data_IF_870264543431
#
_entry.id   IF_870264543431
#
_cell.length_a   1.000
_cell.length_b   1.000
_cell.length_c   1.000
_cell.angle_alpha   90.00
_cell.angle_beta   90.00
_cell.angle_gamma   90.00
#
_symmetry.space_group_name_H-M   'P 1'
#
loop_
_entity.id
_entity.type
_entity.pdbx_description
1 polymer ?
#
# COMPACT_ATOMS: atom_id res chain seq x y z
N UNK A 1 -20.82 -11.82 -3.95
CA UNK A 1 -18.57 -12.30 -3.94
C UNK A 1 -18.74 -13.57 -4.78
N UNK A 2 -17.51 -13.66 -5.48
CA UNK A 2 -16.53 -14.79 -5.51
C UNK A 2 -16.91 -15.58 -5.03
N UNK A 3 -17.09 -17.09 -5.54
CA UNK A 3 -16.85 -18.14 -3.89
C UNK A 3 -15.85 -18.53 -3.95
N UNK A 4 -15.03 -18.59 -5.54
CA UNK A 4 -13.23 -18.86 -5.54
C UNK A 4 -12.53 -18.16 -4.99
N UNK A 5 -11.84 -18.78 -4.07
CA UNK A 5 -10.60 -18.18 -3.24
C UNK A 5 -9.77 -18.75 -3.16
N UNK A 6 -9.17 -19.27 -4.84
CA UNK A 6 -7.82 -19.76 -4.92
C UNK A 6 -6.39 -19.64 -4.10
N UNK A 7 -6.34 -18.46 -4.02
CA UNK A 7 -4.95 -17.88 -3.52
C UNK A 7 -5.29 -18.50 -2.16
N UNK A 8 -6.41 -18.46 -1.12
CA UNK A 8 -6.09 -18.89 -0.09
C UNK A 8 -6.24 -20.05 0.74
N UNK A 9 -6.45 -21.04 -0.78
CA UNK A 9 -6.85 -22.28 -0.69
C UNK A 9 -5.28 -23.08 -0.64
N UNK A 10 -4.37 -22.44 -1.91
CA UNK A 10 -3.12 -22.60 -1.96
C UNK A 10 -2.50 -22.24 -0.52
N UNK A 11 -2.28 -20.94 0.12
CA UNK A 11 -1.98 -20.22 0.99
C UNK A 11 -2.26 -21.65 2.23
N UNK A 12 -3.41 -22.50 2.41
CA UNK A 12 -3.53 -23.76 3.21
C UNK A 12 -3.15 -24.85 3.35
N UNK A 13 -2.52 -24.88 1.70
CA UNK A 13 -1.60 -25.96 1.24
C UNK A 13 -2.77 -27.24 0.08
N UNK A 14 -3.68 -26.28 -0.31
CA UNK A 14 -4.41 -26.96 -1.18
C UNK A 14 -3.87 -27.08 -2.52
N UNK A 15 -3.56 -28.37 -3.09
CA UNK A 15 -2.89 -28.11 -4.71
C UNK A 15 -4.15 -27.99 -5.67
N UNK A 16 -3.78 -26.43 -6.08
CA UNK A 16 -4.93 -25.95 -7.35
C UNK A 16 -4.12 -25.99 -8.94
N UNK A 17 -5.12 -26.64 -9.76
CA UNK A 17 -4.78 -25.50 -11.43
C UNK A 17 -5.25 -25.09 -12.36
N UNK A 18 -5.16 -24.22 -12.58
CA UNK A 18 -3.51 -23.41 -12.95
C UNK A 18 -3.24 -22.77 -11.00
N UNK A 19 -1.83 -22.71 -10.73
CA UNK A 19 -1.72 -22.10 -9.65
C UNK A 19 -2.31 -20.60 -9.70
N UNK A 20 -2.23 -20.16 -8.82
CA UNK A 20 -2.53 -18.76 -8.85
C UNK A 20 -1.72 -18.03 -9.04
N UNK A 21 -1.53 -16.48 -9.26
CA UNK A 21 -0.57 -15.45 -9.61
C UNK A 21 -0.75 -14.33 -9.33
N UNK A 22 -0.50 -13.62 -8.53
CA UNK A 22 -0.19 -12.16 -8.35
C UNK A 22 1.20 -11.42 -7.92
N UNK A 23 1.68 -10.87 -8.58
CA UNK A 23 2.97 -9.98 -8.22
C UNK A 23 3.66 -8.92 -7.23
N UNK A 24 4.28 -9.04 -6.79
CA UNK A 24 4.85 -7.85 -6.20
C UNK A 24 5.26 -6.67 -6.56
N UNK A 25 4.21 -5.56 -5.92
CA UNK A 25 4.40 -3.95 -6.70
C UNK A 25 3.70 -4.50 -8.17
N UNK A 26 2.28 -5.33 -8.10
CA UNK A 26 2.20 -5.24 -9.46
C UNK A 26 0.82 -3.79 -9.56
N UNK A 27 1.10 -2.78 -8.34
CA UNK A 27 0.47 -1.77 -8.80
C UNK A 27 1.78 -0.50 -8.62
N UNK A 28 2.18 -0.37 -9.77
CA UNK A 28 3.40 0.32 -9.97
C UNK A 28 3.59 1.04 -10.99
N UNK A 29 5.03 1.87 -11.17
CA UNK A 29 5.37 2.95 -11.97
C UNK A 29 5.41 1.96 -13.51
N UNK A 30 5.61 0.82 -13.79
CA UNK A 30 5.34 -0.05 -15.01
C UNK A 30 4.00 0.25 -15.80
N UNK A 31 2.85 0.42 -15.37
CA UNK A 31 1.63 0.53 -15.66
C UNK A 31 1.67 2.09 -16.07
N UNK A 32 1.33 2.79 -17.16
CA UNK A 32 0.94 4.41 -17.46
C UNK A 32 -0.06 4.63 -16.77
N UNK A 33 -1.07 4.05 -16.59
CA UNK A 33 -2.47 4.53 -15.78
C UNK A 33 -1.81 4.85 -14.24
N UNK A 34 -1.04 3.90 -13.68
CA UNK A 34 -0.68 4.28 -12.04
C UNK A 34 0.11 5.47 -12.06
N UNK A 35 1.10 5.63 -13.47
CA UNK A 35 1.59 6.85 -13.83
C UNK A 35 0.98 8.17 -13.51
N UNK A 36 0.09 8.44 -14.23
CA UNK A 36 -1.35 9.18 -14.42
C UNK A 36 -2.15 9.41 -13.05
N UNK A 37 -2.25 8.42 -12.29
CA UNK A 37 -2.84 8.60 -11.05
C UNK A 37 -2.07 8.94 -10.02
N UNK A 38 -0.88 8.73 -10.22
CA UNK A 38 0.40 8.86 -9.49
C UNK A 38 0.77 10.40 -9.13
N UNK A 39 0.37 11.15 -10.70
CA UNK A 39 0.64 12.71 -10.52
C UNK A 39 -1.01 13.53 -10.29
N UNK A 40 -1.86 12.55 -10.26
CA UNK A 40 -2.88 13.28 -9.68
C UNK A 40 -2.75 13.31 -8.35
N UNK A 41 -2.47 12.38 -7.66
CA UNK A 41 -2.72 12.30 -6.22
C UNK A 41 -1.26 13.25 -5.70
N UNK A 42 -0.69 14.26 -6.46
CA UNK A 42 0.79 14.95 -6.30
C UNK A 42 2.02 14.08 -5.15
N UNK A 43 1.59 13.55 -4.32
CA UNK A 43 2.81 12.59 -3.70
C UNK A 43 2.93 11.26 -3.38
N UNK A 44 4.02 10.90 -2.95
CA UNK A 44 3.57 9.62 -2.38
C UNK A 44 2.32 9.00 -1.36
N UNK A 45 2.66 10.05 -0.67
CA UNK A 45 1.85 9.95 1.10
C UNK A 45 0.43 10.17 0.31
N UNK A 46 0.82 10.90 -0.24
CA UNK A 46 -1.03 11.27 -0.93
C UNK A 46 -1.51 10.45 -1.19
N UNK A 47 -1.40 10.02 -2.66
CA UNK A 47 -1.75 8.15 -2.53
C UNK A 47 -2.15 7.54 -1.87
N UNK A 48 -1.38 7.34 -0.89
CA UNK A 48 -1.34 6.16 0.01
C UNK A 48 -2.65 6.63 1.53
N UNK A 49 -2.77 7.93 1.00
CA UNK A 49 -4.01 8.65 2.60
C UNK A 49 -5.64 9.16 1.60
N UNK A 50 -5.50 8.90 0.13
CA UNK A 50 -6.12 8.84 -0.48
C UNK A 50 -6.91 7.49 -0.78
N UNK A 51 -8.01 7.30 -0.33
CA UNK A 51 -8.73 5.81 -0.20
C UNK A 51 -9.11 5.62 -1.94
N UNK A 52 -9.67 6.67 -2.77
CA UNK A 52 -9.93 6.54 -3.82
C UNK A 52 -9.26 6.31 -4.68
N UNK A 53 -8.04 6.80 -4.55
CA UNK A 53 -6.92 6.78 -5.43
C UNK A 53 -6.35 5.56 -5.26
N UNK A 54 -6.42 5.21 -4.24
CA UNK A 54 -5.20 4.00 -3.46
C UNK A 54 -6.21 2.67 -4.00
N UNK A 55 -7.41 2.43 -3.85
CA UNK A 55 -8.34 1.61 -4.16
C UNK A 55 -8.11 1.79 -6.32
N UNK A 56 -8.10 2.59 -6.52
CA UNK A 56 -7.85 2.77 -8.34
C UNK A 56 -6.04 2.08 -8.84
N UNK A 57 -5.41 2.26 -7.94
CA UNK A 57 -4.18 1.76 -8.42
C UNK A 57 -3.97 0.62 -8.28
N UNK A 58 -4.77 -0.16 -6.73
CA UNK A 58 -4.96 -1.53 -6.18
C UNK A 58 -5.58 -2.11 -7.48
N UNK A 59 -6.42 -1.72 -8.09
CA UNK A 59 -7.17 -2.39 -8.80
C UNK A 59 -6.76 -2.70 -10.45
N UNK A 60 -6.13 -1.73 -11.04
CA UNK A 60 -5.18 -1.61 -12.56
C UNK A 60 -4.65 -2.91 -12.98
N UNK A 61 -4.12 -3.73 -11.77
CA UNK A 61 -3.23 -5.00 -12.27
C UNK A 61 -4.05 -5.90 -12.15
N UNK A 62 -5.26 -5.93 -11.92
CA UNK A 62 -6.61 -6.93 -11.93
C UNK A 62 -7.14 -6.82 -12.67
N UNK A 63 -7.48 -5.56 -13.67
CA UNK A 63 -8.40 -5.67 -14.62
C UNK A 63 -7.40 -5.80 -15.90
N UNK A 64 -6.26 -5.27 -15.47
CA UNK A 64 -5.30 -5.43 -17.27
C UNK A 64 -4.91 -6.68 -17.02
N UNK A 65 -4.57 -7.43 -15.70
CA UNK A 65 -3.66 -9.16 -16.45
C UNK A 65 -4.75 -10.18 -15.71
N UNK A 66 -5.39 -9.89 -14.77
CA UNK A 66 -6.54 -11.13 -14.08
C UNK A 66 -5.74 -11.84 -13.05
N UNK A 67 -4.90 -10.88 -11.96
CA UNK A 67 -4.36 -11.65 -11.16
C UNK A 67 -4.89 -12.22 -10.15
N UNK A 68 -5.17 -13.38 -9.66
CA UNK A 68 -5.58 -14.20 -8.75
C UNK A 68 -6.25 -13.28 -7.20
N UNK A 69 -5.33 -12.51 -6.94
CA UNK A 69 -5.09 -11.53 -5.83
C UNK A 69 -4.48 -10.13 -6.56
N UNK A 70 -5.38 -9.48 -5.42
CA UNK A 70 -5.09 -7.88 -5.06
C UNK A 70 -3.98 -7.44 -3.78
N UNK A 71 -3.22 -6.91 -4.22
CA UNK A 71 -2.18 -6.22 -2.57
C UNK A 71 -2.67 -4.70 -2.23
N UNK A 72 -3.43 -4.61 -0.98
CA UNK A 72 -3.30 -3.00 -1.08
C UNK A 72 -2.48 -2.46 -1.36
N UNK A 73 -2.32 -1.25 -1.95
CA UNK A 73 -2.17 -0.36 -2.41
C UNK A 73 -1.27 0.59 -1.62
N UNK A 74 -0.30 0.51 -0.35
CA UNK A 74 0.05 1.31 0.42
C UNK A 74 1.12 1.48 0.62
N UNK A 75 2.39 2.29 1.64
CA UNK A 75 3.36 1.31 2.15
C UNK A 75 3.84 1.66 3.85
N UNK A 76 4.98 0.84 3.97
CA UNK A 76 5.28 0.15 5.54
C UNK A 76 5.30 1.61 6.26
N UNK A 77 5.70 2.48 5.95
CA UNK A 77 6.35 3.57 6.32
C UNK A 77 5.25 5.02 6.62
N UNK A 78 3.57 4.47 6.33
CA UNK A 78 2.65 4.80 7.16
C UNK A 78 2.82 4.70 8.53
N UNK A 79 3.29 3.99 9.17
CA UNK A 79 3.21 3.42 10.53
C UNK A 79 4.21 4.34 11.09
N UNK A 80 5.35 4.84 11.08
CA UNK A 80 6.17 5.97 11.57
C UNK A 80 5.52 7.48 11.14
N UNK A 81 4.84 7.41 10.21
CA UNK A 81 4.10 8.53 9.63
C UNK A 81 2.68 8.72 10.75
N UNK A 82 1.96 8.00 10.88
CA UNK A 82 1.42 7.91 11.86
C UNK A 82 1.39 8.38 13.32
N UNK A 83 2.79 8.06 13.74
CA UNK A 83 3.35 8.18 14.78
C UNK A 83 4.00 9.41 14.88
N UNK A 84 3.74 10.19 13.78
CA UNK A 84 4.12 11.71 14.05
C UNK A 84 5.52 11.73 13.50
N UNK A 85 6.58 10.52 12.87
CA UNK A 85 7.44 11.16 12.47
C UNK A 85 7.69 11.62 10.95
N UNK A 86 9.15 12.56 10.67
CA UNK A 86 9.34 13.43 9.33
C UNK A 86 9.71 12.06 8.44
N UNK A 87 8.61 10.93 7.71
CA UNK A 87 8.62 10.36 6.14
C UNK A 87 8.40 11.39 5.33
N UNK A 88 9.52 11.50 4.43
CA UNK A 88 9.25 12.43 3.29
C UNK A 88 10.00 11.26 2.50
N UNK A 89 8.99 11.31 0.97
CA UNK A 89 9.76 10.50 -0.39
C UNK A 89 10.30 12.03 -1.65
N UNK A 90 11.40 11.70 -1.36
CA UNK A 90 12.53 11.99 -2.68
C UNK A 90 12.36 11.55 -3.64
N UNK A 91 12.36 12.21 -4.75
CA UNK A 91 12.05 11.70 -5.95
C UNK A 91 13.61 11.36 -6.31
N UNK A 92 13.80 10.22 -6.78
CA UNK A 92 15.19 9.63 -7.03
C UNK A 92 16.16 8.70 -5.90
N UNK A 93 15.90 9.30 -4.99
CA UNK A 93 16.56 8.91 -3.61
C UNK A 93 15.61 8.16 -2.61
N UNK A 94 14.39 7.67 -2.94
CA UNK A 94 13.60 7.15 -1.79
C UNK A 94 12.92 7.81 -0.61
N UNK A 95 12.82 6.85 0.39
CA UNK A 95 12.32 7.33 1.45
C UNK A 95 13.16 7.82 2.41
N UNK A 96 13.06 8.73 3.48
CA UNK A 96 14.23 9.87 3.94
C UNK A 96 12.85 9.90 5.70
N UNK A 97 13.52 9.30 6.79
CA UNK A 97 13.32 9.50 8.04
C UNK A 97 14.10 10.02 9.10
N UNK A 98 14.31 10.75 10.04
CA UNK A 98 14.77 11.06 10.77
C UNK A 98 15.18 9.74 11.40
N UNK A 99 16.63 9.43 11.91
CA UNK A 99 16.93 8.62 12.88
C UNK A 99 16.01 8.64 14.18
N UNK A 100 15.71 8.13 15.07
CA UNK A 100 15.02 7.97 16.45
C UNK A 100 16.17 7.51 17.45
N UNK A 101 15.90 8.69 18.40
CA UNK A 101 16.75 8.39 19.91
C UNK A 101 15.94 7.96 20.78
N UNK A 102 16.55 7.43 21.40
CA UNK A 102 15.58 7.03 22.67
C UNK A 102 14.78 7.54 23.46
N UNK A 103 14.78 9.00 23.54
CA UNK A 103 13.96 10.03 24.14
C UNK A 103 12.93 10.11 23.58
N UNK A 104 12.93 9.92 22.27
CA UNK A 104 11.85 10.17 21.10
C UNK A 104 11.18 8.55 21.24
N UNK A 105 11.79 8.00 21.21
CA UNK A 105 11.03 6.62 21.53
C UNK A 105 10.01 6.62 22.59
N UNK A 106 10.68 7.26 23.71
CA UNK A 106 9.61 7.44 25.10
C UNK A 106 8.31 8.23 24.93
N UNK A 107 8.47 9.48 23.89
CA UNK A 107 7.56 10.49 23.69
C UNK A 107 6.85 9.94 22.89
N UNK A 108 6.39 8.44 22.13
CA UNK A 108 6.04 8.29 20.63
C UNK A 108 4.52 8.38 21.43
N UNK A 109 3.66 9.29 21.00
CA UNK A 109 1.77 8.83 20.99
C UNK A 109 1.24 8.19 20.49
N UNK A 110 0.44 6.96 20.80
CA UNK A 110 -0.29 6.34 19.82
C UNK A 110 -1.68 6.47 20.03
N UNK A 111 -1.89 8.01 20.40
CA UNK A 111 -3.52 8.40 20.58
C UNK A 111 -4.07 8.89 19.05
N UNK A 112 -3.04 9.11 18.49
CA UNK A 112 -3.70 9.75 16.79
C UNK A 112 -3.45 8.76 16.03
N UNK A 113 -2.66 7.62 16.21
CA UNK A 113 -2.26 6.19 15.54
C UNK A 113 -3.18 5.81 14.55
N UNK A 114 -4.30 5.41 14.93
CA UNK A 114 -5.51 5.07 14.35
C UNK A 114 -6.45 5.97 13.60
N UNK A 115 -6.46 7.33 14.20
CA UNK A 115 -7.64 8.66 13.19
C UNK A 115 -6.34 8.69 12.31
N UNK A 116 -4.99 9.06 12.21
CA UNK A 116 -3.96 9.32 10.95
C UNK A 116 -3.68 7.89 10.13
N UNK A 117 -4.53 7.05 10.50
CA UNK A 117 -4.26 5.73 9.21
C UNK A 117 -5.82 5.38 8.85
N UNK A 118 -6.67 6.20 9.30
CA UNK A 118 -8.49 5.54 8.93
C UNK A 118 -8.57 6.15 6.98
N UNK A 119 -7.51 6.73 6.42
CA UNK A 119 -8.39 6.71 5.03
C UNK A 119 -7.37 5.15 5.09
N UNK A 120 -6.12 4.93 5.29
CA UNK A 120 -5.64 3.82 4.72
C UNK A 120 -6.55 2.60 5.08
N UNK A 121 -7.32 2.70 6.27
CA UNK A 121 -8.06 1.39 6.81
C UNK A 121 -9.68 1.56 5.54
N UNK A 122 -9.85 2.72 4.67
CA UNK A 122 -10.63 2.73 3.95
C UNK A 122 -10.92 2.46 2.86
N UNK A 123 -9.44 2.05 2.70
CA UNK A 123 -9.10 1.36 1.41
C UNK A 123 -9.41 0.06 0.80
#
# INVERSE_FOLDING_TARGET
MSENRIMLDVLKGEAVFPPPLWMMRQAGRYLPEYRETRRRAGSFLDLCYDPDLAVEVTLQPIERFGFDASILFSDILVVPHALGRDVRFEEGRGPLLTPISATEIAALDGETFHVNLEPVYET
#
